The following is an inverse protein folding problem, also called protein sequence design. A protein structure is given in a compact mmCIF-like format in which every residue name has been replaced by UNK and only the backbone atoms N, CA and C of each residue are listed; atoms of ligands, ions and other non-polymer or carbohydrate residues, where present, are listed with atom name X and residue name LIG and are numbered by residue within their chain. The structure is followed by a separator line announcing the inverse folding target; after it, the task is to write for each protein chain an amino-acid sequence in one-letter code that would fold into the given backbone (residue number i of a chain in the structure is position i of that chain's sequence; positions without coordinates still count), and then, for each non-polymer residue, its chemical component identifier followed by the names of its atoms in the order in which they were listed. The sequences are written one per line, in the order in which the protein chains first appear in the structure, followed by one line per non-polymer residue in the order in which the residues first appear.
data_IF_964087490654
#
_entry.id   IF_964087490654
#
_cell.length_a   1.000
_cell.length_b   1.000
_cell.length_c   1.000
_cell.angle_alpha   90.00
_cell.angle_beta   90.00
_cell.angle_gamma   90.00
#
_symmetry.space_group_name_H-M   'P 1'
#
loop_
_entity.id
_entity.type
_entity.pdbx_description
1 polymer ?
#
# COMPACT_ATOMS: atom_id res chain seq x y z
N UNK A 1 -23.67 -3.27 -0.63
CA UNK A 1 -22.13 -2.52 -0.56
C UNK A 1 -20.72 -2.59 -0.86
N UNK A 2 -20.25 -2.20 -2.02
CA UNK A 2 -18.88 -1.68 -2.61
C UNK A 2 -18.03 -1.56 -0.75
N UNK A 3 -16.48 -1.55 -1.47
CA UNK A 3 -15.38 -1.70 -0.16
C UNK A 3 -15.74 0.31 -0.19
N UNK A 4 -16.21 0.90 -1.39
CA UNK A 4 -16.40 2.64 -1.49
C UNK A 4 -17.31 3.19 -0.34
N UNK A 5 -17.89 2.52 0.02
CA UNK A 5 -19.48 2.56 0.29
C UNK A 5 -18.88 2.20 1.60
N UNK A 6 -17.81 2.09 2.45
CA UNK A 6 -17.74 1.94 3.88
C UNK A 6 -16.73 2.99 4.35
N UNK A 7 -17.39 3.07 5.64
CA UNK A 7 -16.79 4.38 6.53
C UNK A 7 -15.27 4.06 6.72
N UNK A 8 -14.62 5.47 6.11
CA UNK A 8 -13.11 5.33 5.98
C UNK A 8 -12.66 5.78 7.76
N UNK A 9 -11.46 5.26 8.79
CA UNK A 9 -11.10 5.73 9.73
C UNK A 9 -9.54 5.81 9.63
N UNK A 10 -9.30 7.12 9.92
CA UNK A 10 -8.27 7.65 9.94
C UNK A 10 -7.65 7.96 11.20
N UNK A 11 -6.20 6.77 11.59
CA UNK A 11 -6.05 7.02 13.13
C UNK A 11 -4.00 7.28 12.61
N UNK A 12 -3.57 7.94 14.13
CA UNK A 12 -2.46 8.04 14.18
C UNK A 12 -2.02 7.90 15.88
N UNK A 13 -0.98 6.99 15.95
CA UNK A 13 -0.26 6.37 16.98
C UNK A 13 1.31 7.65 16.86
N UNK A 14 1.46 8.18 15.95
CA UNK A 14 2.73 8.66 15.79
C UNK A 14 3.91 7.51 15.44
N UNK A 15 3.62 6.91 14.52
CA UNK A 15 4.69 5.49 14.62
C UNK A 15 6.01 6.55 13.81
N UNK A 16 7.25 6.03 14.57
CA UNK A 16 7.99 6.83 13.65
C UNK A 16 8.44 6.37 11.81
N UNK A 17 7.71 4.88 11.49
CA UNK A 17 8.46 4.39 10.14
C UNK A 17 7.09 3.71 9.88
N UNK A 18 6.92 3.27 8.56
CA UNK A 18 6.18 2.34 7.95
C UNK A 18 6.10 0.74 8.82
N UNK A 19 6.92 0.39 8.82
CA UNK A 19 7.31 -0.97 9.45
C UNK A 19 7.13 -0.72 10.99
N UNK A 20 6.77 0.49 12.18
CA UNK A 20 6.09 -0.24 13.11
C UNK A 20 4.67 0.51 13.13
N UNK A 21 4.60 1.25 11.97
CA UNK A 21 2.64 0.97 11.93
C UNK A 21 2.24 -0.35 11.31
N UNK A 22 2.92 -0.91 10.62
CA UNK A 22 2.58 -2.35 9.46
C UNK A 22 2.23 -3.37 10.20
N UNK A 23 3.63 -2.78 11.70
CA UNK A 23 3.50 -4.03 12.77
C UNK A 23 2.63 -3.76 13.64
N UNK A 24 2.20 -2.79 14.16
CA UNK A 24 0.64 -2.85 14.89
C UNK A 24 -0.58 -2.89 14.34
N UNK A 25 -0.31 -2.42 12.71
CA UNK A 25 -1.46 -2.88 11.90
C UNK A 25 -1.98 -4.32 11.94
N UNK A 26 -0.72 -5.30 11.90
CA UNK A 26 -0.66 -6.80 11.61
C UNK A 26 -1.14 -7.57 13.18
N UNK A 27 -1.41 -6.43 14.16
CA UNK A 27 -1.85 -7.12 15.37
C UNK A 27 -3.13 -6.87 15.73
N UNK A 28 -3.57 -5.93 15.07
CA UNK A 28 -5.32 -5.61 15.22
C UNK A 28 -6.18 -7.11 15.20
N UNK A 29 -7.26 -6.98 16.20
CA UNK A 29 -8.28 -8.24 16.68
C UNK A 29 -8.70 -8.31 14.81
N UNK A 30 -9.22 -7.62 14.48
CA UNK A 30 -9.95 -7.43 13.41
C UNK A 30 -8.88 -6.70 12.31
N UNK A 31 -8.60 -7.60 10.65
CA UNK A 31 -8.48 -7.06 9.60
C UNK A 31 -9.02 -6.62 8.59
N UNK A 32 -8.75 -5.12 8.50
CA UNK A 32 -9.20 -4.19 7.67
C UNK A 32 -9.24 -5.00 6.34
N UNK A 33 -10.37 -4.51 5.48
CA UNK A 33 -10.63 -4.89 4.32
C UNK A 33 -9.41 -4.28 3.45
N UNK A 34 -9.17 -2.59 3.42
CA UNK A 34 -8.31 -2.29 2.85
C UNK A 34 -7.41 -1.16 4.05
N UNK A 35 -6.33 -0.68 3.91
CA UNK A 35 -5.92 -0.34 4.89
C UNK A 35 -4.54 0.45 4.43
N UNK A 36 -4.04 1.96 4.34
CA UNK A 36 -3.08 2.39 3.82
C UNK A 36 -2.20 3.23 4.76
N UNK A 37 -0.97 3.53 4.70
CA UNK A 37 0.01 3.92 5.92
C UNK A 37 0.19 5.35 4.61
N UNK A 38 0.70 6.68 5.52
CA UNK A 38 0.50 7.93 5.34
C UNK A 38 1.57 8.64 5.76
N UNK A 39 2.38 8.95 5.06
CA UNK A 39 3.99 9.74 5.16
C UNK A 39 3.33 11.23 6.06
N UNK A 40 3.29 11.28 7.15
CA UNK A 40 3.12 13.07 8.06
C UNK A 40 4.01 13.83 8.00
N UNK A 41 3.86 15.09 7.95
CA UNK A 41 5.10 16.44 8.24
C UNK A 41 5.02 17.10 9.72
N UNK A 42 4.05 16.94 10.22
CA UNK A 42 2.96 17.77 11.11
C UNK A 42 2.70 17.02 12.11
N UNK A 43 2.42 17.13 13.95
CA UNK A 43 3.39 18.00 14.20
C UNK A 43 5.03 17.56 13.98
N UNK A 44 5.40 16.71 13.86
CA UNK A 44 6.82 15.61 13.90
C UNK A 44 6.54 15.17 12.73
N UNK A 45 7.44 14.33 11.61
CA UNK A 45 7.51 13.31 10.83
C UNK A 45 7.10 12.66 11.89
N UNK A 46 6.41 11.21 11.34
CA UNK A 46 5.54 10.56 11.59
C UNK A 46 4.77 9.29 10.62
N UNK A 47 4.39 8.57 10.63
CA UNK A 47 3.32 7.43 10.58
C UNK A 47 1.98 7.21 10.51
N UNK A 48 0.53 7.66 10.02
CA UNK A 48 -0.22 7.67 10.17
C UNK A 48 -1.27 6.70 9.26
N UNK A 49 -2.31 5.89 9.75
CA UNK A 49 -3.17 4.67 8.55
C UNK A 49 -4.39 5.51 8.31
N UNK A 50 -4.97 4.72 7.95
CA UNK A 50 -6.36 4.78 7.32
C UNK A 50 -6.81 3.59 6.64
N UNK A 51 -8.11 3.21 7.72
CA UNK A 51 -8.91 2.08 7.81
C UNK A 51 -9.75 1.74 7.62
N UNK A 52 -10.39 0.75 6.56
CA UNK A 52 -11.79 0.46 6.02
C UNK A 52 -11.81 -1.14 6.78
N UNK A 53 -13.12 -0.94 7.45
CA UNK A 53 -13.87 -2.61 7.48
C UNK A 53 -14.93 -2.95 6.88
N UNK A 54 -15.23 -4.17 6.49
CA UNK A 54 -16.25 -4.04 6.09
C UNK A 54 -17.42 -4.58 7.35
N UNK A 55 -16.79 -4.59 8.12
CA UNK A 55 -17.99 -5.23 9.58
C UNK A 55 -17.65 -3.66 10.32
N UNK A 56 -17.75 -4.21 11.53
CA UNK A 56 -17.51 -2.91 12.88
C UNK A 56 -16.37 -3.27 13.17
N UNK A 57 -15.38 -2.12 13.22
CA UNK A 57 -14.15 -1.76 13.48
C UNK A 57 -13.79 -1.93 14.88
N UNK A 58 -12.88 -2.11 15.46
CA UNK A 58 -12.68 -2.37 16.77
C UNK A 58 -12.74 -1.14 17.29
N UNK A 59 -12.93 -1.05 18.90
CA UNK A 59 -13.79 -0.03 19.70
C UNK A 59 -12.68 1.00 19.85
N UNK A 60 -11.31 0.18 20.19
CA UNK A 60 -9.98 1.50 20.03
C UNK A 60 -9.27 0.79 19.18
N UNK A 61 -8.87 2.34 18.49
CA UNK A 61 -7.77 2.12 17.31
C UNK A 61 -6.54 3.57 17.34
N UNK A 62 -6.92 3.99 18.41
CA UNK A 62 -5.73 5.16 18.52
C UNK A 62 -6.34 6.81 18.49
N UNK A 63 -5.70 7.83 18.52
CA UNK A 63 -6.56 9.16 18.58
C UNK A 63 -6.36 8.91 16.71
N UNK A 64 -7.65 9.76 16.74
CA UNK A 64 -7.89 9.85 15.27
C UNK A 64 -7.37 10.99 14.58
N UNK A 65 -7.28 10.78 13.23
CA UNK A 65 -6.51 11.46 12.27
C UNK A 65 -7.16 11.73 11.09
N UNK A 66 -8.21 12.97 10.84
CA UNK A 66 -8.56 12.98 9.36
C UNK A 66 -7.91 13.46 8.60
N UNK A 67 -6.68 13.69 8.37
CA UNK A 67 -5.96 14.08 7.26
C UNK A 67 -5.29 12.51 6.28
N UNK A 68 -5.45 11.72 7.78
CA UNK A 68 -5.13 9.86 6.48
C UNK A 68 -6.65 9.39 5.83
N UNK A 69 -7.49 9.76 7.09
CA UNK A 69 -9.08 9.40 6.18
C UNK A 69 -9.28 10.38 5.18
N UNK A 70 -8.90 11.17 5.18
CA UNK A 70 -8.97 12.38 3.37
C UNK A 70 -8.13 12.40 2.74
N UNK A 71 -7.35 11.75 3.17
CA UNK A 71 -6.03 11.59 1.57
C UNK A 71 -6.64 9.97 1.17
N UNK A 72 -7.03 9.18 2.21
CA UNK A 72 -7.59 7.93 1.61
C UNK A 72 -9.12 8.33 0.72
N UNK A 73 -10.10 8.71 1.34
CA UNK A 73 -11.55 9.45 0.33
C UNK A 73 -11.13 9.71 -0.72
N UNK A 74 -10.23 10.72 -0.95
CA UNK A 74 -9.35 11.28 -2.03
C UNK A 74 -8.55 10.91 -3.41
N UNK A 75 -8.24 9.52 -2.64
CA UNK A 75 -6.97 8.60 -3.25
C UNK A 75 -5.90 9.81 -4.03
N UNK A 76 -5.29 10.62 -2.91
CA UNK A 76 -4.28 11.42 -3.40
C UNK A 76 -2.97 10.60 -2.85
N UNK A 77 -2.86 10.28 -1.78
CA UNK A 77 -2.02 9.48 -1.78
C UNK A 77 -2.07 8.87 -0.43
N UNK A 78 -1.25 8.08 -0.16
CA UNK A 78 -1.30 5.99 0.62
C UNK A 78 -0.89 5.36 0.02
N UNK A 79 -0.06 4.46 1.30
CA UNK A 79 0.70 3.05 0.87
C UNK A 79 -0.53 2.27 0.97
N UNK A 80 -1.09 1.17 0.15
CA UNK A 80 -1.61 -0.09 0.62
C UNK A 80 -1.10 -1.08 0.80
N UNK A 81 -1.42 -1.55 1.73
CA UNK A 81 -0.73 -2.55 2.53
C UNK A 81 -1.42 -3.82 2.78
N UNK A 82 -2.70 -3.28 3.05
CA UNK A 82 -3.56 -4.53 3.03
C UNK A 82 -4.77 -3.82 2.01
N UNK A 83 -5.14 -4.97 0.82
CA UNK A 83 -6.19 -4.63 -0.30
C UNK A 83 -6.53 -5.70 -0.45
N UNK A 84 -7.65 -5.78 -1.03
CA UNK A 84 -8.45 -7.27 -2.07
C UNK A 84 -7.60 -7.88 -2.92
N UNK A 85 -7.11 -9.03 -2.45
CA UNK A 85 -6.54 -9.92 -3.76
C UNK A 85 -4.90 -9.71 -3.24
N UNK A 86 -4.21 -9.18 -2.22
CA UNK A 86 -3.03 -9.18 -1.88
C UNK A 86 -2.22 -9.87 -1.67
N UNK A 87 -3.32 -11.52 -1.42
CA UNK A 87 -2.49 -12.58 -0.56
C UNK A 87 -2.35 -13.42 -1.71
N UNK A 88 -3.07 -12.85 -3.09
CA UNK A 88 -3.13 -14.07 -4.05
C UNK A 88 -2.03 -13.29 -5.71
N UNK A 89 -0.87 -12.03 -4.58
CA UNK A 89 0.07 -11.85 -5.47
C UNK A 89 1.49 -12.30 -5.10
N UNK A 90 1.41 -13.80 -5.85
CA UNK A 90 2.35 -14.49 -5.06
C UNK A 90 3.06 -15.29 -6.11
N UNK A 91 4.71 -14.98 -6.12
CA UNK A 91 5.38 -15.88 -7.17
C UNK A 91 5.46 -14.37 -8.96
N UNK A 92 5.97 -15.41 -9.52
CA UNK A 92 5.76 -14.52 -10.73
C UNK A 92 4.48 -14.50 -11.59
N UNK A 93 4.18 -13.21 -11.90
CA UNK A 93 2.58 -13.07 -12.51
C UNK A 93 2.86 -12.23 -13.38
N UNK A 94 2.11 -11.90 -14.59
CA UNK A 94 2.01 -11.18 -15.65
C UNK A 94 1.32 -9.94 -15.18
N UNK A 95 1.90 -8.81 -15.27
CA UNK A 95 0.73 -7.27 -15.27
C UNK A 95 -0.69 -7.16 -15.11
N UNK A 96 -1.12 -8.35 -16.57
CA UNK A 96 -2.60 -8.74 -16.36
C UNK A 96 -3.04 -9.23 -15.38
N UNK A 97 -2.27 -10.54 -14.82
CA UNK A 97 -2.76 -10.91 -13.66
C UNK A 97 -2.84 -10.28 -12.25
N UNK A 98 -2.07 -9.29 -12.22
CA UNK A 98 -1.87 -8.28 -10.85
C UNK A 98 -3.22 -8.14 -11.01
N UNK A 99 -3.80 -6.98 -12.46
CA UNK A 99 -4.67 -6.38 -12.09
C UNK A 99 -5.88 -6.91 -12.09
N UNK A 100 -6.11 -8.43 -12.88
CA UNK A 100 -7.60 -8.87 -12.87
C UNK A 100 -7.51 -9.78 -11.44
N UNK A 101 -6.36 -10.08 -10.72
CA UNK A 101 -6.50 -10.97 -9.07
C UNK A 101 -6.06 -9.94 -7.87
N UNK A 102 -6.58 -8.29 -8.58
CA UNK A 102 -6.43 -7.51 -6.85
C UNK A 102 -6.93 -6.03 -7.08
N UNK A 103 -7.07 -5.31 -6.06
CA UNK A 103 -7.36 -3.90 -6.57
C UNK A 103 -6.84 -2.73 -6.83
N UNK A 104 -4.69 -3.35 -7.55
CA UNK A 104 -4.04 -2.64 -8.57
C UNK A 104 -4.91 -2.39 -9.36
N UNK A 105 -5.40 -0.87 -10.10
CA UNK A 105 -5.41 -0.72 -11.29
C UNK A 105 -4.61 -0.71 -12.20
N UNK A 106 -3.16 -0.24 -11.60
CA UNK A 106 -2.44 0.09 -12.83
C UNK A 106 -0.91 -0.35 -12.25
N UNK A 107 0.37 -0.33 -13.43
CA UNK A 107 1.39 -1.20 -12.62
C UNK A 107 2.13 -0.25 -13.77
N UNK A 108 3.40 0.08 -13.30
CA UNK A 108 4.13 1.14 -14.31
C UNK A 108 5.72 1.04 -13.80
N UNK A 109 6.64 1.32 -14.70
CA UNK A 109 7.96 1.17 -14.70
C UNK A 109 8.85 2.65 -14.27
N UNK A 110 9.13 2.32 -13.10
CA UNK A 110 9.97 3.88 -12.44
C UNK A 110 10.98 4.66 -13.56
N UNK A 111 10.61 5.46 -14.01
CA UNK A 111 10.82 6.34 -15.37
C UNK A 111 10.28 5.95 -16.80
N UNK A 112 9.71 5.07 -16.85
CA UNK A 112 9.45 4.16 -18.26
C UNK A 112 7.81 4.51 -18.30
N UNK A 113 7.02 4.54 -17.65
CA UNK A 113 5.61 4.68 -17.73
C UNK A 113 4.73 3.45 -17.64
N UNK A 114 3.42 3.25 -18.21
CA UNK A 114 2.72 2.08 -17.98
C UNK A 114 3.88 0.60 -18.73
N UNK A 115 3.43 -0.55 -17.69
CA UNK A 115 3.95 -1.49 -18.13
C UNK A 115 3.19 -2.77 -19.11
N UNK A 116 4.26 -3.04 -19.98
CA UNK A 116 3.18 -4.17 -20.63
C UNK A 116 1.94 -5.26 -20.29
N UNK A 117 1.39 -5.37 -20.48
CA UNK A 117 0.40 -6.71 -19.94
C UNK A 117 0.43 -7.99 -19.93
N UNK A 118 1.32 -8.32 -20.70
CA UNK A 118 2.41 -9.57 -20.83
C UNK A 118 3.96 -9.35 -20.19
N UNK A 119 3.80 -8.43 -19.50
CA UNK A 119 5.99 -7.84 -18.74
C UNK A 119 5.31 -9.16 -17.53
N UNK A 120 6.44 -9.84 -17.05
CA UNK A 120 6.77 -10.75 -16.20
C UNK A 120 7.02 -9.84 -14.72
N UNK A 121 6.22 -9.96 -13.58
CA UNK A 121 6.47 -9.33 -12.17
C UNK A 121 6.94 -10.54 -11.21
N UNK A 122 8.21 -10.68 -11.17
CA UNK A 122 8.40 -11.35 -9.36
C UNK A 122 8.19 -10.18 -8.23
N UNK A 123 6.58 -10.84 -7.49
CA UNK A 123 5.96 -9.75 -6.73
C UNK A 123 7.39 -9.96 -5.21
N UNK A 124 7.87 -11.36 -5.23
CA UNK A 124 8.94 -11.17 -3.91
C UNK A 124 7.89 -11.46 -2.64
N UNK A 125 6.69 -11.52 -2.88
CA UNK A 125 5.54 -11.81 -2.01
C UNK A 125 5.12 -10.69 -1.27
N UNK A 126 5.88 -9.16 -1.86
CA UNK A 126 5.68 -7.70 -1.48
C UNK A 126 5.36 -7.03 -1.96
N UNK A 127 4.14 -6.79 -2.38
CA UNK A 127 3.70 -5.77 -3.21
C UNK A 127 2.99 -4.07 -2.31
N UNK A 128 3.04 -3.35 -2.71
CA UNK A 128 3.12 -2.01 -1.60
C UNK A 128 2.75 -1.30 -2.90
N UNK A 129 1.21 -1.13 -4.13
CA UNK A 129 0.91 0.20 -4.43
C UNK A 129 0.59 1.22 -3.31
N UNK A 130 0.32 2.43 -4.08
CA UNK A 130 -0.08 3.68 -3.86
C UNK A 130 -1.01 4.07 -4.52
N UNK A 131 -1.78 5.19 -4.27
CA UNK A 131 -2.88 6.13 -4.88
C UNK A 131 -1.83 6.81 -5.57
N UNK A 132 -1.92 7.39 -6.75
CA UNK A 132 -1.55 8.16 -7.60
C UNK A 132 -2.88 8.81 -8.00
N UNK A 133 -3.22 10.01 -8.17
CA UNK A 133 -4.46 10.97 -8.77
C UNK A 133 -5.53 10.20 -8.95
N UNK A 134 -5.90 9.05 -7.87
CA UNK A 134 -7.15 8.59 -7.96
C UNK A 134 -7.09 7.31 -8.19
N UNK A 135 -6.11 6.25 -8.82
CA UNK A 135 -5.33 5.30 -9.28
C UNK A 135 -4.80 4.84 -8.40
N UNK A 136 -5.01 3.36 -8.03
CA UNK A 136 -4.03 1.94 -7.28
C UNK A 136 -2.72 1.61 -8.27
N UNK A 137 -1.68 2.57 -8.29
CA UNK A 137 -0.86 2.11 -9.20
C UNK A 137 0.29 1.70 -8.41
N UNK A 138 0.71 0.27 -8.81
CA UNK A 138 2.18 -0.88 -8.38
C UNK A 138 3.21 -0.05 -9.30
N UNK A 139 4.46 0.37 -8.30
CA UNK A 139 5.28 0.88 -9.37
C UNK A 139 6.42 -0.37 -9.15
N UNK A 140 7.03 -0.39 -10.38
CA UNK A 140 7.97 -1.71 -10.15
C UNK A 140 9.59 -1.08 -11.04
N UNK A 141 10.25 -2.26 -10.72
CA UNK A 141 12.13 -1.62 -11.93
C UNK A 141 12.10 -2.92 -12.59
N UNK A 142 12.87 -2.71 -13.49
CA UNK A 142 13.54 -3.51 -14.23
C UNK A 142 14.71 -4.64 -13.39
N UNK A 143 14.49 -6.26 -13.51
CA UNK A 143 15.48 -6.78 -13.05
C UNK A 143 15.94 -7.80 -13.77
N UNK A 144 17.14 -8.46 -13.80
CA UNK A 144 17.55 -9.62 -14.49
C UNK A 144 16.60 -10.35 -14.96
N UNK A 145 16.82 -10.88 -16.33
CA UNK A 145 16.10 -11.86 -17.09
C UNK A 145 14.69 -11.29 -17.93
N UNK A 146 14.61 -10.13 -18.10
CA UNK A 146 13.55 -9.76 -18.62
C UNK A 146 12.46 -9.29 -18.03
N UNK A 147 12.84 -9.29 -16.38
CA UNK A 147 11.36 -9.74 -15.41
C UNK A 147 11.26 -7.88 -14.91
N UNK A 148 10.24 -7.74 -13.78
CA UNK A 148 10.00 -6.39 -13.25
C UNK A 148 9.85 -7.16 -11.75
N UNK A 149 10.29 -5.97 -11.05
CA UNK A 149 10.36 -6.01 -9.34
C UNK A 149 8.91 -5.11 -8.73
N UNK A 150 8.74 -4.85 -7.86
CA UNK A 150 8.24 -4.07 -7.22
C UNK A 150 9.44 -3.02 -6.43
N UNK A 151 9.06 -1.61 -6.45
CA UNK A 151 9.84 -0.77 -6.40
C UNK A 151 10.29 -0.99 -5.03
N UNK A 152 9.41 -1.07 -4.26
CA UNK A 152 9.32 -1.19 -2.73
C UNK A 152 9.91 -2.78 -2.09
N UNK A 153 10.91 -3.44 -1.61
CA UNK A 153 11.33 -4.41 -1.21
C UNK A 153 10.83 -4.56 -0.01
N UNK A 154 11.11 -5.82 1.03
CA UNK A 154 10.92 -6.12 2.34
C UNK A 154 11.91 -5.73 2.92
N UNK A 155 13.39 -5.70 2.62
CA UNK A 155 14.87 -5.98 3.15
C UNK A 155 15.71 -4.71 1.46
N UNK A 156 15.28 -3.41 2.62
CA UNK A 156 15.36 -2.11 1.15
C UNK A 156 16.83 -2.87 1.84
N UNK A 157 17.75 -3.27 0.43
CA UNK A 157 19.40 -2.77 0.72
C UNK A 157 19.96 -2.09 1.33
N UNK A 158 20.45 -1.34 2.04
CA UNK A 158 20.68 -0.28 2.75
C UNK A 158 21.55 0.69 1.55
N UNK A 159 20.93 1.16 1.19
CA UNK A 159 21.24 2.44 0.07
C UNK A 159 22.77 3.15 1.40
N UNK A 160 23.87 2.68 1.06
CA UNK A 160 24.74 3.29 1.69
C UNK A 160 24.71 4.97 2.19
N UNK A 161 24.41 5.00 3.11
CA UNK A 161 24.50 6.09 4.31
C UNK A 161 25.73 6.52 4.71
N UNK A 162 26.42 6.61 3.80
CA UNK A 162 28.27 7.24 4.13
C UNK A 162 28.76 8.38 3.59
N UNK A 163 28.04 9.57 4.04
CA UNK A 163 28.16 10.78 3.32
C UNK A 163 28.19 12.08 4.07
#
# INVERSE_FOLDING_TARGET
MTIEDLPVIGVSLEHPDTVAAEHWLAALPTTPVLACTHLMRSPRPHVALSLVFAGEAPPSLGPPCPEAAAAQLTRTSGRAVVYPGVRDLVGTLSVAEIIARSAIERVEVLGGGAADHTAMVDTGGFVRPHWRAGVLTLATTPAVGDRLVPFETRTPTPCCAAH
#
